data_IF_269235932310
#
_entry.id   IF_269235932310
#
_cell.length_a   1.000
_cell.length_b   1.000
_cell.length_c   1.000
_cell.angle_alpha   90.00
_cell.angle_beta   90.00
_cell.angle_gamma   90.00
#
_symmetry.space_group_name_H-M   'P 1'
#
loop_
_entity.id
_entity.type
_entity.pdbx_description
1 polymer ?
#
# COMPACT_ATOMS: atom_id res chain seq x y z
N UNK A 1 -70.29 42.08 34.22
CA UNK A 1 -69.97 41.91 32.86
C UNK A 1 -68.43 41.66 33.26
N UNK A 2 -67.88 40.28 32.85
CA UNK A 2 -66.75 39.88 32.93
C UNK A 2 -66.28 39.86 31.75
N UNK A 3 -65.34 40.72 31.15
CA UNK A 3 -64.21 40.48 30.20
C UNK A 3 -62.89 39.91 30.26
N UNK A 4 -62.93 38.55 29.93
CA UNK A 4 -62.32 37.25 30.09
C UNK A 4 -60.79 37.80 29.02
N UNK A 5 -59.61 38.67 29.11
CA UNK A 5 -58.41 38.77 28.30
C UNK A 5 -57.99 37.50 28.12
N UNK A 6 -57.61 36.72 27.22
CA UNK A 6 -56.78 35.37 26.94
C UNK A 6 -55.39 36.14 26.21
N UNK A 7 -54.76 36.16 26.99
CA UNK A 7 -53.11 36.20 26.30
C UNK A 7 -52.75 34.78 25.72
N UNK A 8 -52.68 35.07 24.34
CA UNK A 8 -51.80 34.03 23.64
C UNK A 8 -50.68 34.44 23.21
N UNK A 9 -49.90 32.98 24.25
CA UNK A 9 -48.11 33.22 24.17
C UNK A 9 -47.88 32.58 23.04
N UNK A 10 -47.34 33.04 21.61
CA UNK A 10 -46.86 32.29 20.97
C UNK A 10 -45.57 32.38 20.80
N UNK A 11 -45.37 31.13 21.65
CA UNK A 11 -43.54 30.24 21.58
C UNK A 11 -42.99 30.26 20.02
N UNK A 12 -41.98 31.18 19.60
CA UNK A 12 -41.02 31.13 18.57
C UNK A 12 -40.21 30.30 18.84
N UNK A 13 -40.45 28.80 18.70
CA UNK A 13 -39.11 27.89 18.09
C UNK A 13 -37.95 27.88 17.26
N UNK A 14 -36.64 28.43 17.57
CA UNK A 14 -36.07 28.29 17.06
C UNK A 14 -35.50 26.96 16.26
N UNK A 15 -35.79 26.28 15.63
CA UNK A 15 -35.01 25.28 14.75
C UNK A 15 -33.26 25.58 14.24
N UNK A 16 -32.19 25.48 15.44
CA UNK A 16 -31.37 25.21 15.08
C UNK A 16 -31.11 23.75 13.70
N UNK A 17 -31.44 24.61 12.37
CA UNK A 17 -30.63 23.14 11.48
C UNK A 17 -29.33 23.23 11.87
N UNK A 18 -28.33 22.37 12.23
CA UNK A 18 -27.27 21.61 12.28
C UNK A 18 -27.46 21.18 10.37
N UNK A 19 -26.62 22.30 9.92
CA UNK A 19 -26.08 21.97 8.62
C UNK A 19 -24.76 21.13 8.48
N UNK A 20 -25.00 20.06 8.87
CA UNK A 20 -23.67 19.09 8.10
C UNK A 20 -23.51 19.05 7.28
N UNK A 21 -21.73 19.63 7.37
CA UNK A 21 -20.73 20.16 6.08
C UNK A 21 -20.47 18.93 5.97
N UNK A 22 -20.68 18.25 4.78
CA UNK A 22 -20.04 16.90 4.17
C UNK A 22 -18.27 17.27 4.54
N UNK A 23 -17.97 16.28 5.81
CA UNK A 23 -16.59 16.82 6.13
C UNK A 23 -16.37 15.25 4.56
N UNK A 24 -15.69 16.16 3.74
CA UNK A 24 -14.47 15.23 2.95
C UNK A 24 -13.85 14.70 3.70
N UNK A 25 -14.28 13.29 3.41
CA UNK A 25 -14.00 11.79 4.02
C UNK A 25 -12.32 12.10 3.48
N UNK A 26 -11.29 12.40 4.61
CA UNK A 26 -9.77 12.24 3.99
C UNK A 26 -10.37 10.58 3.24
N UNK A 27 -8.98 10.38 2.34
CA UNK A 27 -9.03 9.02 1.88
C UNK A 27 -7.77 8.25 2.07
N UNK A 28 -7.15 7.27 2.38
CA UNK A 28 -6.12 6.63 2.15
C UNK A 28 -6.45 6.06 0.68
N UNK A 29 -5.66 6.08 -0.09
CA UNK A 29 -5.40 5.91 -1.35
C UNK A 29 -4.05 4.85 -1.10
N UNK A 30 -3.87 3.62 -1.86
CA UNK A 30 -2.41 2.42 -2.10
C UNK A 30 -2.81 2.30 -3.33
N UNK A 31 -2.14 1.86 -4.04
CA UNK A 31 -1.37 1.25 -5.54
C UNK A 31 -2.20 0.08 -5.50
N UNK A 32 -2.09 -1.08 -4.43
CA UNK A 32 -1.87 -2.21 -4.52
C UNK A 32 -3.32 -2.91 -3.36
N UNK A 33 -3.72 -4.27 -3.35
CA UNK A 33 -4.75 -4.53 -2.71
C UNK A 33 -3.73 -5.03 -1.36
N UNK A 34 -2.51 -5.57 -0.83
CA UNK A 34 -1.59 -5.61 -0.47
C UNK A 34 -1.80 -4.26 0.76
N UNK A 35 -0.68 -3.53 0.01
CA UNK A 35 -0.69 -1.97 0.57
C UNK A 35 -2.68 -2.00 1.77
N UNK A 36 -3.36 -1.83 0.97
CA UNK A 36 -4.83 -1.41 1.09
C UNK A 36 -5.39 -2.29 2.01
N UNK A 37 -4.86 -3.31 2.21
CA UNK A 37 -5.45 -4.37 3.71
C UNK A 37 -4.30 -3.48 5.08
N UNK A 38 -2.94 -3.47 5.06
CA UNK A 38 -2.59 -3.06 5.89
C UNK A 38 -2.99 -1.63 5.89
N UNK A 39 -3.00 -0.62 4.97
CA UNK A 39 -3.61 0.53 5.47
C UNK A 39 -4.99 0.72 5.66
N UNK A 40 -6.05 0.02 5.63
CA UNK A 40 -7.36 -0.40 6.00
C UNK A 40 -7.44 -1.05 7.39
N UNK A 41 -6.54 -1.90 7.84
CA UNK A 41 -6.16 -1.61 9.46
C UNK A 41 -6.10 -0.74 10.04
N UNK A 42 -4.67 -0.20 9.77
CA UNK A 42 -4.53 1.10 10.43
C UNK A 42 -5.80 2.47 10.61
N UNK A 43 -6.25 2.91 9.39
CA UNK A 43 -7.14 3.74 9.55
C UNK A 43 -8.48 3.35 9.48
N UNK A 44 -8.66 1.98 10.03
CA UNK A 44 -10.07 1.34 10.52
C UNK A 44 -10.92 2.31 11.48
N UNK A 45 -12.02 3.04 11.56
CA UNK A 45 -12.81 3.83 12.39
C UNK A 45 -12.31 4.95 12.31
N UNK A 46 -11.23 5.52 11.60
CA UNK A 46 -9.86 7.00 11.36
C UNK A 46 -11.07 7.36 9.91
N UNK A 47 -10.31 6.47 8.92
CA UNK A 47 -10.68 7.28 7.60
C UNK A 47 -10.67 6.33 6.62
N UNK A 48 -11.41 6.63 5.57
CA UNK A 48 -11.53 5.29 4.53
C UNK A 48 -10.30 5.20 3.59
N UNK A 49 -10.52 4.13 3.16
CA UNK A 49 -9.02 3.47 2.52
C UNK A 49 -9.30 3.19 0.69
N UNK A 50 -8.62 3.32 -0.08
CA UNK A 50 -8.95 2.77 -1.25
C UNK A 50 -8.12 2.50 -2.04
N UNK A 51 -8.20 1.52 -2.82
CA UNK A 51 -7.20 0.66 -3.44
C UNK A 51 -6.89 1.20 -5.15
N UNK A 52 -6.04 1.65 -5.59
CA UNK A 52 -5.94 2.10 -7.20
C UNK A 52 -6.17 1.06 -8.00
N UNK A 53 -5.05 0.44 -8.14
CA UNK A 53 -5.51 -0.70 -9.06
C UNK A 53 -6.82 -2.22 -8.92
N UNK A 54 -7.38 -2.05 -10.22
CA UNK A 54 -8.83 -2.89 -9.87
C UNK A 54 -8.61 -4.34 -9.95
N UNK A 55 -9.25 -4.83 -9.23
CA UNK A 55 -9.10 -6.73 -9.49
C UNK A 55 -8.60 -6.87 -10.78
N UNK A 56 -7.67 -7.67 -10.72
CA UNK A 56 -7.06 -8.89 -11.52
C UNK A 56 -6.13 -7.89 -12.81
N UNK A 57 -5.94 -6.27 -12.08
CA UNK A 57 -4.84 -5.46 -13.00
C UNK A 57 -3.08 -5.93 -11.96
N UNK A 58 -2.79 -6.00 -13.29
CA UNK A 58 -0.83 -6.19 -13.23
C UNK A 58 -0.61 -5.11 -12.03
N UNK A 59 0.38 -5.13 -11.24
CA UNK A 59 1.22 -4.01 -10.79
C UNK A 59 2.08 -3.40 -11.36
N UNK A 60 2.48 -4.69 -12.62
CA UNK A 60 3.59 -4.30 -13.21
C UNK A 60 3.44 -3.55 -14.08
N UNK A 61 2.38 -3.59 -14.65
CA UNK A 61 1.27 -2.49 -16.23
C UNK A 61 -0.05 -2.33 -15.96
N UNK A 62 -0.20 -1.15 -15.52
CA UNK A 62 -0.70 -0.34 -15.61
C UNK A 62 -0.77 0.76 -16.03
N UNK A 63 -2.21 1.04 -16.53
CA UNK A 63 -1.81 2.75 -17.33
C UNK A 63 -3.14 3.73 -16.37
N UNK A 64 -2.95 4.61 -15.81
CA UNK A 64 -4.04 5.31 -14.87
C UNK A 64 -4.74 5.77 -16.08
N UNK A 65 -5.88 5.30 -15.32
CA UNK A 65 -7.10 6.90 -16.36
C UNK A 65 -6.79 8.38 -15.69
N UNK A 66 -7.67 8.65 -16.09
CA UNK A 66 -7.96 10.50 -15.84
C UNK A 66 -8.75 10.24 -14.46
N UNK A 67 -9.62 9.44 -14.25
CA UNK A 67 -10.23 9.10 -12.87
C UNK A 67 -8.84 8.82 -11.74
N UNK A 68 -8.29 8.08 -12.16
CA UNK A 68 -7.28 7.59 -10.76
C UNK A 68 -5.97 8.73 -10.47
N UNK A 69 -5.87 9.24 -11.59
CA UNK A 69 -5.08 10.36 -11.08
C UNK A 69 -5.70 11.68 -10.26
N UNK A 70 -7.08 11.82 -10.52
CA UNK A 70 -7.77 12.92 -9.43
C UNK A 70 -7.86 12.12 -8.43
N UNK A 71 -8.02 10.89 -8.11
CA UNK A 71 -8.53 9.72 -6.92
C UNK A 71 -6.72 10.24 -6.27
N UNK A 72 -5.35 10.09 -6.82
CA UNK A 72 -4.18 10.13 -5.92
C UNK A 72 -4.22 11.99 -5.76
N UNK A 73 -4.66 12.67 -6.57
CA UNK A 73 -4.19 14.14 -6.32
C UNK A 73 -5.38 14.68 -5.20
N UNK A 74 -6.61 13.94 -5.08
CA UNK A 74 -7.52 14.18 -3.88
C UNK A 74 -6.94 13.27 -2.66
N UNK A 75 -6.13 12.73 -2.41
CA UNK A 75 -6.04 11.80 -1.42
C UNK A 75 -5.68 12.80 -0.39
N UNK A 76 -5.43 12.49 1.18
CA UNK A 76 -4.75 12.75 2.14
C UNK A 76 -3.26 12.21 2.28
N UNK A 77 -3.39 11.20 1.77
CA UNK A 77 -2.37 10.37 2.15
C UNK A 77 -2.30 9.02 1.06
N UNK A 78 -1.00 8.63 0.07
CA UNK A 78 -0.92 7.69 -0.88
C UNK A 78 0.63 7.06 -0.10
N UNK A 79 -0.11 5.91 -0.14
CA UNK A 79 0.78 4.49 -0.30
C UNK A 79 1.35 3.23 -1.67
N UNK A 80 2.29 3.45 -1.56
CA UNK A 80 2.53 2.48 -2.92
C UNK A 80 4.15 2.26 -2.43
N UNK A 81 4.57 1.37 -3.58
CA UNK A 81 6.13 0.93 -3.32
C UNK A 81 7.30 1.25 -3.53
N UNK A 82 7.09 2.24 -5.17
CA UNK A 82 7.63 2.73 -5.38
C UNK A 82 7.84 2.98 -6.76
N UNK A 83 8.60 3.54 -7.75
CA UNK A 83 9.01 3.79 -9.18
C UNK A 83 9.36 2.70 -9.26
N UNK A 84 9.94 1.74 -8.82
CA UNK A 84 10.57 0.42 -9.84
C UNK A 84 9.32 -0.31 -9.45
N UNK A 85 8.30 -0.87 -8.64
CA UNK A 85 7.38 -1.55 -8.98
C UNK A 85 6.14 -1.09 -9.69
N UNK A 86 5.99 0.31 -9.33
CA UNK A 86 5.09 1.07 -10.22
C UNK A 86 5.28 2.03 -10.83
N UNK A 87 5.94 1.66 -11.90
CA UNK A 87 6.56 3.13 -12.88
C UNK A 87 5.40 3.89 -13.98
N UNK A 88 4.06 3.01 -13.70
CA UNK A 88 2.95 3.83 -13.90
C UNK A 88 2.64 5.00 -12.88
N UNK A 89 2.99 4.90 -11.57
CA UNK A 89 2.32 6.12 -11.22
C UNK A 89 3.70 7.44 -10.30
N UNK A 90 4.97 7.06 -11.39
CA UNK A 90 6.24 7.94 -10.57
C UNK A 90 5.65 9.91 -10.74
N UNK A 91 5.41 9.64 -11.99
CA UNK A 91 4.75 11.07 -12.66
C UNK A 91 3.81 11.69 -12.09
N UNK A 92 2.81 10.81 -11.46
CA UNK A 92 1.48 11.61 -10.85
C UNK A 92 1.88 11.45 -9.27
N UNK A 93 3.13 10.97 -8.87
CA UNK A 93 3.60 10.73 -7.41
C UNK A 93 4.22 11.87 -7.07
N UNK A 94 5.40 12.51 -8.14
CA UNK A 94 5.80 13.64 -8.19
C UNK A 94 5.11 14.48 -7.40
N UNK A 95 4.45 14.93 -7.95
CA UNK A 95 2.96 16.22 -7.69
C UNK A 95 2.44 15.93 -6.13
N UNK A 96 2.82 14.73 -5.64
CA UNK A 96 2.22 14.88 -4.11
C UNK A 96 2.91 15.09 -3.52
N UNK A 97 2.37 16.20 -2.33
CA UNK A 97 3.71 16.49 -1.14
C UNK A 97 3.96 15.44 -0.68
N UNK A 98 5.18 15.64 -0.31
CA UNK A 98 6.34 14.19 0.98
C UNK A 98 5.56 13.86 2.15
N UNK A 99 5.03 14.72 2.73
CA UNK A 99 3.76 14.72 3.72
C UNK A 99 2.65 13.95 3.69
N UNK A 100 2.62 13.95 2.89
CA UNK A 100 1.06 13.19 2.46
C UNK A 100 1.43 12.14 1.36
N UNK A 101 2.46 11.45 1.47
CA UNK A 101 3.03 10.20 0.55
C UNK A 101 3.24 9.50 1.53
N UNK A 102 3.90 8.01 1.32
CA UNK A 102 4.26 6.54 1.82
C UNK A 102 4.93 6.07 0.89
N UNK A 103 6.33 6.04 0.46
CA UNK A 103 7.04 5.04 -0.81
C UNK A 103 7.94 3.91 0.36
N UNK A 104 7.37 2.83 0.37
CA UNK A 104 7.80 1.94 1.27
C UNK A 104 9.54 1.45 1.09
N UNK A 105 9.36 1.04 -0.35
CA UNK A 105 10.91 0.78 -0.58
C UNK A 105 12.21 2.05 -0.30
N UNK A 106 11.51 3.15 0.68
CA UNK A 106 12.72 4.15 0.47
C UNK A 106 12.29 4.56 2.46
N UNK A 107 11.48 3.88 2.80
CA UNK A 107 11.91 3.95 4.51
C UNK A 107 13.26 3.18 5.06
N UNK A 108 13.74 3.90 5.41
CA UNK A 108 14.83 3.51 5.87
C UNK A 108 15.16 2.34 6.84
N UNK A 109 14.00 1.83 7.24
CA UNK A 109 13.72 0.77 7.51
C UNK A 109 13.61 -0.11 6.84
N UNK A 110 13.23 0.07 5.89
CA UNK A 110 13.21 -0.89 4.54
C UNK A 110 14.17 -1.35 4.12
N UNK A 111 14.97 0.06 3.32
CA UNK A 111 16.19 -0.09 2.93
C UNK A 111 17.27 -1.08 2.97
N UNK A 112 17.43 -1.68 4.33
CA UNK A 112 18.74 -2.52 4.54
C UNK A 112 17.82 -3.79 4.45
N UNK A 113 16.69 -4.17 4.24
CA UNK A 113 15.87 -5.45 4.22
C UNK A 113 15.97 -5.91 2.97
N UNK A 114 16.14 -4.90 1.75
CA UNK A 114 16.20 -5.04 0.50
C UNK A 114 16.62 -6.33 -0.18
N UNK A 115 16.19 -6.80 -0.99
CA UNK A 115 17.27 -8.27 -1.54
C UNK A 115 16.88 -7.93 -2.87
N UNK A 116 18.51 -8.67 -3.74
CA UNK A 116 18.45 -8.39 -5.02
C UNK A 116 17.18 -9.21 -5.80
N UNK A 117 16.75 -8.82 -6.76
CA UNK A 117 15.89 -9.95 -7.85
C UNK A 117 17.19 -10.82 -7.94
N UNK A 118 16.53 -12.27 -8.65
CA UNK A 118 17.19 -13.18 -9.15
C UNK A 118 17.82 -12.64 -10.86
N UNK A 119 19.17 -12.33 -10.70
CA UNK A 119 19.54 -11.33 -11.44
C UNK A 119 19.63 -13.09 -12.41
N UNK A 120 19.04 -12.65 -14.00
CA UNK A 120 19.85 -13.42 -14.98
C UNK A 120 21.07 -13.59 -15.17
N UNK A 121 21.51 -14.95 -14.57
CA UNK A 121 22.64 -15.41 -14.80
C UNK A 121 22.82 -15.84 -16.17
N UNK A 122 22.30 -15.14 -16.82
CA UNK A 122 22.76 -14.96 -18.50
C UNK A 122 24.26 -14.85 -18.76
N UNK A 123 25.18 -16.36 -18.99
CA UNK A 123 26.55 -16.47 -19.77
C UNK A 123 26.46 -15.71 -20.48
N UNK A 124 27.25 -14.65 -20.15
CA UNK A 124 27.69 -14.14 -21.38
C UNK A 124 29.04 -14.53 -22.26
N UNK A 125 28.60 -15.46 -23.21
CA UNK A 125 29.11 -15.55 -24.49
C UNK A 125 28.93 -14.47 -25.24
N UNK A 126 30.43 -14.05 -25.45
CA UNK A 126 30.83 -12.74 -26.03
C UNK A 126 30.37 -12.89 -27.57
N UNK A 127 29.06 -12.36 -28.01
CA UNK A 127 29.17 -11.80 -29.09
C UNK A 127 29.39 -10.42 -29.75
N UNK A 128 30.30 -10.13 -30.00
CA UNK A 128 30.24 -8.84 -30.64
C UNK A 128 29.83 -8.27 -31.97
N UNK A 129 28.46 -7.90 -31.81
CA UNK A 129 28.31 -7.16 -33.29
C UNK A 129 27.12 -5.68 -33.16
N UNK A 130 28.50 -5.06 -33.66
CA UNK A 130 27.65 -3.61 -33.79
C UNK A 130 26.88 -2.86 -34.35
N UNK A 131 26.00 -2.06 -33.92
CA UNK A 131 25.03 -1.00 -34.96
C UNK A 131 23.34 -0.91 -33.89
N UNK A 132 23.69 0.26 -33.32
CA UNK A 132 22.20 0.74 -32.95
C UNK A 132 20.99 0.76 -33.71
N UNK A 133 20.06 0.33 -33.27
CA UNK A 133 18.47 0.82 -33.70
C UNK A 133 17.89 1.19 -31.95
N UNK A 134 17.61 2.46 -32.26
CA UNK A 134 16.51 3.29 -31.08
C UNK A 134 15.21 2.50 -31.23
N UNK A 135 14.52 1.70 -30.06
CA UNK A 135 13.71 0.85 -30.18
C UNK A 135 13.06 1.09 -28.29
N UNK A 136 11.65 2.54 -28.22
CA UNK A 136 11.68 2.44 -27.26
C UNK A 136 11.11 0.90 -25.96
N UNK A 137 11.35 1.28 -24.88
CA UNK A 137 10.62 0.58 -23.87
C UNK A 137 11.64 -0.43 -22.77
N UNK A 138 12.53 -0.20 -22.98
CA UNK A 138 12.85 -0.41 -21.83
C UNK A 138 12.55 -0.30 -20.39
N UNK A 139 11.81 -1.01 -19.30
CA UNK A 139 11.88 -0.99 -18.44
C UNK A 139 12.91 -2.00 -17.68
N UNK A 140 13.42 -1.06 -17.30
CA UNK A 140 15.06 -1.29 -16.18
C UNK A 140 14.24 -2.04 -15.21
N UNK A 141 14.07 -3.43 -14.72
CA UNK A 141 13.97 -4.07 -13.59
C UNK A 141 14.76 -3.93 -12.63
N UNK A 142 14.57 -2.95 -11.84
CA UNK A 142 15.26 -2.62 -10.65
C UNK A 142 16.61 -3.88 -10.04
N UNK A 143 17.27 -3.03 -9.23
CA UNK A 143 18.27 -4.38 -8.96
C UNK A 143 17.65 -5.22 -8.02
N UNK A 144 16.96 -4.65 -7.57
CA UNK A 144 15.72 -5.10 -6.27
C UNK A 144 14.70 -6.21 -6.31
N UNK A 145 14.05 -7.28 -5.69
CA UNK A 145 13.07 -7.64 -6.02
C UNK A 145 12.28 -6.63 -5.25
N UNK A 146 10.94 -6.20 -6.19
CA UNK A 146 10.03 -5.01 -5.21
C UNK A 146 9.04 -5.65 -4.38
N UNK A 147 8.70 -7.13 -4.63
CA UNK A 147 7.46 -7.59 -3.87
C UNK A 147 7.61 -7.55 -2.38
N UNK A 148 7.68 -6.15 -1.96
CA UNK A 148 8.20 -6.24 -0.70
C UNK A 148 7.08 -6.25 0.17
N UNK A 149 5.36 -7.09 0.15
CA UNK A 149 4.72 -6.68 0.85
C UNK A 149 4.47 -8.48 1.79
N UNK A 150 5.17 -9.52 0.63
CA UNK A 150 5.56 -10.49 0.85
C UNK A 150 6.77 -10.92 2.15
N UNK A 151 7.03 -10.11 2.92
CA UNK A 151 8.03 -9.64 4.34
C UNK A 151 7.12 -9.12 4.98
N UNK A 152 6.95 -10.21 6.31
CA UNK A 152 6.61 -10.16 7.60
C UNK A 152 7.00 -8.85 8.31
N UNK A 153 8.00 -8.54 7.96
CA UNK A 153 9.15 -7.24 8.55
C UNK A 153 8.33 -6.31 7.70
N UNK A 154 8.50 -6.16 6.45
CA UNK A 154 8.21 -5.14 5.74
C UNK A 154 6.85 -4.22 5.68
N UNK A 155 6.19 -5.53 5.87
CA UNK A 155 4.66 -5.50 6.40
C UNK A 155 4.34 -4.21 7.43
N UNK A 156 5.06 -4.71 8.90
CA UNK A 156 4.85 -4.29 10.24
C UNK A 156 5.32 -2.52 10.04
N UNK A 157 6.85 -2.35 9.39
CA UNK A 157 7.12 -0.96 9.08
C UNK A 157 6.66 -0.13 8.16
N UNK A 158 5.86 -1.24 6.99
CA UNK A 158 4.25 -0.09 6.55
C UNK A 158 3.36 0.14 7.36
N UNK A 159 2.92 -0.55 7.55
CA UNK A 159 1.96 -0.19 8.83
C UNK A 159 2.43 0.92 9.80
N UNK A 160 3.60 1.09 10.18
CA UNK A 160 4.16 1.94 11.08
C UNK A 160 3.94 3.13 10.19
N UNK A 161 4.66 3.34 8.96
CA UNK A 161 4.62 4.09 8.81
C UNK A 161 3.16 4.92 7.81
N UNK A 162 2.14 4.38 8.07
CA UNK A 162 1.30 4.74 7.65
C UNK A 162 0.03 4.99 8.86
N UNK A 163 0.82 4.46 10.31
CA UNK A 163 0.18 4.85 11.25
C UNK A 163 0.80 6.58 11.61
N UNK A 164 2.10 6.59 11.44
CA UNK A 164 2.84 8.21 11.85
C UNK A 164 2.00 8.89 11.00
N UNK A 165 2.44 8.80 9.92
CA UNK A 165 1.57 9.59 8.66
C UNK A 165 0.22 10.09 9.05
N UNK A 166 -0.81 8.66 9.18
CA UNK A 166 -1.95 9.13 9.80
C UNK A 166 -2.21 10.26 11.22
N UNK A 167 -1.10 9.99 11.89
CA UNK A 167 -1.37 10.61 13.22
C UNK A 167 -0.45 11.96 13.16
N UNK A 168 0.16 12.18 12.01
CA UNK A 168 0.57 13.57 11.10
C UNK A 168 -1.09 14.52 11.34
N UNK A 169 -1.37 14.12 10.36
CA UNK A 169 -2.41 14.28 9.53
C UNK A 169 -3.81 14.35 10.83
N UNK A 170 -4.24 13.91 11.59
CA UNK A 170 -5.54 13.39 12.36
C UNK A 170 -4.94 13.03 13.63
N UNK A 171 -3.99 14.12 14.48
CA UNK A 171 -3.39 13.81 15.44
C UNK A 171 -4.99 13.80 16.98
N UNK A 172 -6.29 13.95 16.26
CA UNK A 172 -7.32 13.70 17.15
C UNK A 172 -7.58 12.66 17.67
N UNK A 173 -7.09 12.02 16.56
CA UNK A 173 -7.42 9.84 16.36
C UNK A 173 -6.54 9.47 17.18
N UNK A 174 -5.31 9.94 17.96
CA UNK A 174 -4.22 8.84 17.99
C UNK A 174 -4.62 8.11 18.69
N UNK A 175 -5.65 7.73 19.71
CA UNK A 175 -5.96 6.79 20.62
C UNK A 175 -6.39 5.21 19.67
N UNK A 176 -7.18 5.82 18.38
CA UNK A 176 -7.93 4.62 17.86
C UNK A 176 -6.59 4.49 16.82
N UNK A 177 -6.10 5.16 16.36
CA UNK A 177 -4.39 4.91 15.33
C UNK A 177 -3.34 3.62 16.16
N UNK A 178 -3.33 4.24 17.55
CA UNK A 178 -1.87 3.44 18.63
C UNK A 178 -2.92 2.51 18.52
N UNK A 179 -3.93 2.08 19.02
CA UNK A 179 -4.99 0.80 19.45
C UNK A 179 -4.82 -0.32 17.76
N UNK A 180 -4.96 0.64 16.53
CA UNK A 180 -5.11 -0.78 15.41
C UNK A 180 -3.77 -1.17 14.99
N UNK A 181 -3.05 -0.49 15.30
CA UNK A 181 -1.62 -0.77 14.97
C UNK A 181 -0.93 -1.57 16.17
N UNK A 182 -1.11 -1.75 17.22
CA UNK A 182 -0.85 -2.57 17.71
C UNK A 182 -1.70 -4.15 17.90
N UNK A 183 -3.00 -3.95 17.23
CA UNK A 183 -3.45 -4.86 16.74
C UNK A 183 -2.99 -6.13 15.80
N UNK A 184 -2.82 -4.70 14.48
CA UNK A 184 -2.37 -5.20 13.35
C UNK A 184 -0.81 -5.89 13.57
N UNK A 185 -0.02 -5.53 14.63
CA UNK A 185 1.27 -5.75 15.04
C UNK A 185 0.98 -7.27 15.53
N UNK A 186 -0.13 -7.61 16.39
CA UNK A 186 -0.41 -8.80 17.19
C UNK A 186 -0.68 -9.73 16.49
N UNK A 187 -1.77 -9.42 15.52
CA UNK A 187 -2.49 -10.53 14.47
C UNK A 187 -0.84 -10.99 13.31
N UNK A 188 -0.42 -9.65 12.91
CA UNK A 188 0.58 -10.35 11.96
C UNK A 188 1.42 -11.07 12.88
N UNK A 189 2.33 -10.85 14.12
CA UNK A 189 2.96 -11.48 14.83
C UNK A 189 2.29 -13.39 14.66
N UNK A 190 1.15 -13.51 15.39
CA UNK A 190 0.36 -14.35 15.40
C UNK A 190 0.71 -15.29 14.13
N UNK A 191 0.34 -14.51 13.37
CA UNK A 191 -0.09 -15.10 11.63
C UNK A 191 1.59 -15.28 11.23
N UNK A 192 2.29 -14.91 11.39
CA UNK A 192 3.98 -15.16 11.06
C UNK A 192 3.90 -16.74 11.70
N UNK A 193 3.67 -16.27 12.86
CA UNK A 193 4.60 -18.03 14.00
C UNK A 193 3.25 -19.10 13.40
N UNK A 194 1.79 -18.66 12.57
CA UNK A 194 1.71 -19.86 12.30
C UNK A 194 1.66 -20.24 11.03
N UNK A 195 2.28 -19.63 10.31
CA UNK A 195 2.73 -20.09 8.97
C UNK A 195 4.40 -20.34 8.79
N UNK A 196 5.17 -19.98 9.99
CA UNK A 196 6.58 -20.86 10.23
C UNK A 196 6.21 -21.89 10.89
N UNK A 197 5.06 -22.57 11.84
CA UNK A 197 4.77 -23.67 11.88
C UNK A 197 4.18 -24.63 10.89
N UNK A 198 3.53 -24.21 9.85
CA UNK A 198 2.87 -24.86 8.62
C UNK A 198 3.87 -25.36 8.02
N UNK A 199 4.99 -24.15 7.80
CA UNK A 199 5.91 -24.56 6.38
C UNK A 199 7.10 -25.40 7.19
N UNK A 200 7.33 -25.70 8.48
CA UNK A 200 7.98 -26.19 9.20
C UNK A 200 8.71 -27.61 7.88
N UNK A 201 7.72 -28.27 8.02
CA UNK A 201 7.93 -29.78 7.10
C UNK A 201 8.33 -29.71 5.59
N UNK A 202 7.75 -28.27 5.03
CA UNK A 202 8.14 -28.33 4.39
C UNK A 202 9.46 -27.56 3.59
N UNK A 203 10.60 -26.81 4.81
CA UNK A 203 11.84 -26.76 4.66
C UNK A 203 13.04 -28.03 4.20
N UNK A 204 13.55 -27.70 2.71
CA UNK A 204 14.21 -28.67 2.20
C UNK A 204 13.80 -29.18 1.16
N UNK A 205 12.51 -29.14 0.70
CA UNK A 205 11.85 -29.46 -0.36
C UNK A 205 11.90 -28.21 -1.63
N UNK A 206 12.37 -28.64 -2.90
CA UNK A 206 12.41 -27.51 -3.63
C UNK A 206 11.15 -27.49 -4.50
N UNK A 207 10.65 -26.41 -4.69
CA UNK A 207 9.40 -26.35 -5.52
C UNK A 207 9.67 -25.39 -6.86
N UNK A 208 8.98 -25.12 -7.42
CA UNK A 208 8.47 -23.49 -8.92
C UNK A 208 7.50 -22.68 -8.22
N UNK A 209 7.61 -21.75 -8.61
CA UNK A 209 6.61 -20.83 -8.72
C UNK A 209 6.56 -20.33 -9.97
N UNK A 210 5.60 -19.41 -10.23
CA UNK A 210 4.75 -19.12 -11.71
C UNK A 210 5.66 -17.74 -11.72
N UNK A 211 5.92 -16.96 -10.62
CA UNK A 211 6.21 -15.43 -11.17
C UNK A 211 7.02 -15.27 -9.89
N UNK A 212 8.43 -14.72 -10.07
CA UNK A 212 9.67 -14.62 -9.38
C UNK A 212 8.78 -13.01 -8.18
N UNK A 213 8.09 -13.59 -7.30
CA UNK A 213 7.65 -12.70 -6.70
C UNK A 213 8.19 -13.07 -4.80
N UNK A 214 8.38 -14.04 -4.61
CA UNK A 214 8.47 -14.74 -3.14
C UNK A 214 9.22 -14.77 -2.32
N UNK A 215 10.39 -14.49 -3.39
CA UNK A 215 12.21 -13.90 -2.81
C UNK A 215 11.77 -13.64 -1.10
N UNK A 216 11.42 -12.20 -0.34
CA UNK A 216 11.16 -12.08 0.69
C UNK A 216 10.35 -13.08 1.72
N UNK A 217 9.14 -13.84 1.48
CA UNK A 217 8.49 -14.95 1.49
C UNK A 217 9.60 -15.85 2.30
N UNK A 218 9.83 -16.35 1.12
CA UNK A 218 10.64 -17.92 0.69
C UNK A 218 12.14 -17.97 1.71
N UNK A 219 13.05 -16.75 1.91
CA UNK A 219 14.07 -16.03 2.65
C UNK A 219 13.20 -16.04 4.11
N UNK A 220 12.16 -15.47 4.36
CA UNK A 220 11.66 -15.24 6.07
C UNK A 220 11.16 -16.41 6.31
N UNK A 221 10.95 -17.26 5.68
CA UNK A 221 10.45 -19.24 5.87
C UNK A 221 11.16 -20.21 5.71
N UNK A 222 12.41 -19.62 5.15
CA UNK A 222 13.53 -20.52 4.94
C UNK A 222 13.05 -21.97 4.10
N UNK A 223 12.40 -21.00 2.97
CA UNK A 223 12.18 -22.15 1.29
C UNK A 223 12.92 -22.03 0.98
N UNK A 224 12.85 -23.08 -0.56
CA UNK A 224 13.36 -23.11 -1.21
C UNK A 224 13.10 -23.22 -2.55
N UNK A 225 13.12 -22.44 -3.55
CA UNK A 225 12.53 -22.26 -4.78
C UNK A 225 13.86 -22.97 -5.14
N UNK A 226 13.61 -24.02 -6.59
CA UNK A 226 13.99 -24.44 -7.80
C UNK A 226 14.09 -23.30 -8.73
N UNK A 227 13.10 -22.32 -8.92
CA UNK A 227 13.20 -21.71 -10.36
C UNK A 227 11.78 -20.90 -10.00
N UNK A 228 11.42 -20.15 -11.22
CA UNK A 228 10.31 -19.60 -11.40
C UNK A 228 9.76 -19.82 -13.19
N UNK A 229 8.40 -19.59 -13.51
CA UNK A 229 8.26 -19.63 -15.27
C UNK A 229 8.26 -18.84 -15.35
N UNK A 230 8.17 -17.49 -15.04
CA UNK A 230 8.19 -16.18 -15.73
C UNK A 230 8.40 -14.79 -14.57
N UNK A 231 9.23 -14.02 -15.26
CA UNK A 231 9.71 -12.90 -14.22
C UNK A 231 8.39 -11.86 -13.94
N UNK A 232 8.00 -12.07 -14.99
CA UNK A 232 6.74 -10.59 -15.29
C UNK A 232 5.32 -11.90 -15.26
N UNK A 233 4.14 -11.91 -15.17
CA UNK A 233 3.23 -12.59 -15.22
C UNK A 233 2.35 -11.25 -15.76
N UNK A 234 1.85 -11.20 -17.18
CA UNK A 234 1.17 -10.75 -18.19
C UNK A 234 -0.54 -11.35 -18.22
#
# INVERSE_FOLDING_TARGET
>A
MLHKNTLLCAGLGAVFLFAQVPQASAAVVTSMKPLGFIAAAIADGVTDTQVLLPDGASEHDYSLRPSDVKRLQNADLVVWIGPEMEAFMDKSTQSIAANKKVTIAELDGVKPLLITGADDDDDHHGHDHGAAEKGDGDHHHGIYNMHLWLSPEIARLSAVAIHDKLLELMPQSRAKLDSNLQQFEAALAATDKQVSNELAPLKGKGYFVFHDAYGYFEKHYGLTSLGHFTVNPE
#
